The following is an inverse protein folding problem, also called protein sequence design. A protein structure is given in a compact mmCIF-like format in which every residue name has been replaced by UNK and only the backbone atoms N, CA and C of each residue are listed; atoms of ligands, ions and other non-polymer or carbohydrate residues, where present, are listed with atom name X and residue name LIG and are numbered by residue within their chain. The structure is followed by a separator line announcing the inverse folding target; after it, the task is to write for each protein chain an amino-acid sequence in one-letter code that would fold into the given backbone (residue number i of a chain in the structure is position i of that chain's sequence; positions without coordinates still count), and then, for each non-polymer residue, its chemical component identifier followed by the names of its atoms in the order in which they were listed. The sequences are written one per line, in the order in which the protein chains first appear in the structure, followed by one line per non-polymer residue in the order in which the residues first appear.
data_IF_635108951795
#
_entry.id   IF_635108951795
#
_cell.length_a   1.000
_cell.length_b   1.000
_cell.length_c   1.000
_cell.angle_alpha   90.00
_cell.angle_beta   90.00
_cell.angle_gamma   90.00
#
_symmetry.space_group_name_H-M   'P 1'
#
loop_
_entity.id
_entity.type
_entity.pdbx_description
1 polymer ?
#
# COMPACT_ATOMS: atom_id res chain seq x y z
N UNK A 1 25.86 2.64 -10.49
CA UNK A 1 25.11 2.03 -8.76
C UNK A 1 23.52 2.33 -9.07
N UNK A 2 22.51 1.71 -8.89
CA UNK A 2 21.11 1.58 -8.74
C UNK A 2 21.29 2.02 -7.21
N UNK A 3 20.52 2.69 -7.28
CA UNK A 3 20.03 3.63 -6.10
C UNK A 3 18.53 2.94 -5.90
N UNK A 4 18.66 2.45 -4.58
CA UNK A 4 17.69 1.74 -3.92
C UNK A 4 17.01 2.31 -2.64
N UNK A 5 15.60 2.87 -2.57
CA UNK A 5 14.87 3.04 -1.43
C UNK A 5 13.73 2.39 -0.87
N UNK A 6 13.85 2.31 0.41
CA UNK A 6 13.02 1.40 1.51
C UNK A 6 12.38 2.36 2.06
N UNK A 7 10.84 2.60 2.26
CA UNK A 7 9.99 3.28 2.98
C UNK A 7 8.92 2.59 3.36
N UNK A 8 7.82 2.65 4.39
CA UNK A 8 6.23 2.32 4.58
C UNK A 8 5.66 3.72 4.46
N UNK A 9 4.44 3.60 3.68
CA UNK A 9 3.36 4.06 4.01
C UNK A 9 2.10 3.84 4.80
N UNK A 10 2.51 2.81 5.86
CA UNK A 10 2.01 2.30 6.89
C UNK A 10 2.06 1.06 7.51
N UNK A 11 2.03 0.46 8.41
CA UNK A 11 2.37 -0.84 9.06
C UNK A 11 3.66 -0.50 10.22
N UNK A 12 3.98 0.86 10.51
CA UNK A 12 5.08 1.01 11.26
C UNK A 12 4.35 1.53 12.57
N UNK A 13 4.93 0.97 13.47
CA UNK A 13 4.35 1.80 15.16
C UNK A 13 2.98 1.93 15.29
N UNK A 14 2.23 0.50 14.24
CA UNK A 14 0.66 0.25 14.83
C UNK A 14 0.46 -1.07 14.12
N UNK A 15 -0.71 -1.47 14.49
CA UNK A 15 -0.98 -2.87 13.77
C UNK A 15 -2.05 -2.59 12.78
N UNK A 16 -1.41 -3.16 11.51
CA UNK A 16 -2.54 -3.12 10.56
C UNK A 16 -1.82 -1.61 9.17
N UNK A 17 -2.79 -1.82 8.20
CA UNK A 17 -2.09 -0.95 6.91
C UNK A 17 -1.02 -1.40 6.61
N UNK A 18 -0.58 -2.10 5.90
CA UNK A 18 0.34 -2.69 5.75
C UNK A 18 0.91 -2.16 4.31
N UNK A 19 1.91 -1.44 4.02
CA UNK A 19 2.74 -0.90 2.61
C UNK A 19 4.07 -0.60 2.61
N UNK A 20 4.55 -1.59 2.35
CA UNK A 20 5.65 -0.94 1.75
C UNK A 20 6.02 -0.26 0.45
N UNK A 21 7.39 0.19 0.30
CA UNK A 21 7.50 0.61 -1.14
C UNK A 21 9.05 0.62 -1.22
N UNK A 22 9.33 -0.18 -2.20
CA UNK A 22 10.64 -0.28 -2.64
C UNK A 22 10.62 0.45 -4.25
N UNK A 23 11.74 1.71 -4.02
CA UNK A 23 12.50 2.20 -5.30
C UNK A 23 13.65 1.63 -5.79
N UNK A 24 13.55 1.27 -6.97
CA UNK A 24 14.74 1.09 -7.62
C UNK A 24 14.88 2.15 -8.74
N UNK A 25 16.09 3.10 -8.42
CA UNK A 25 16.22 4.24 -9.59
C UNK A 25 14.40 5.17 -9.80
N UNK A 26 14.21 4.78 -10.90
CA UNK A 26 12.77 5.68 -11.24
C UNK A 26 11.71 4.29 -10.73
N UNK A 27 12.10 3.11 -10.88
CA UNK A 27 10.73 2.63 -10.90
C UNK A 27 10.21 2.01 -9.56
N UNK A 28 8.79 1.58 -9.53
CA UNK A 28 8.30 2.09 -8.03
C UNK A 28 7.60 0.39 -7.75
N UNK A 29 7.95 -0.36 -6.92
CA UNK A 29 7.44 -1.53 -6.35
C UNK A 29 6.46 -1.72 -5.17
N UNK A 30 5.93 -1.67 -5.51
CA UNK A 30 4.25 -1.76 -3.89
C UNK A 30 4.28 -3.08 -3.13
N UNK A 31 5.00 -3.54 -2.20
CA UNK A 31 4.52 -4.53 -1.33
C UNK A 31 3.18 -4.35 -0.31
N UNK A 32 2.15 -5.09 -0.23
CA UNK A 32 0.93 -5.09 0.28
C UNK A 32 0.05 -3.71 0.38
N UNK A 33 -1.00 -3.66 0.36
CA UNK A 33 -1.82 -2.46 0.87
C UNK A 33 -3.37 -3.33 1.39
N UNK A 34 -2.79 -2.90 3.13
CA UNK A 34 -3.79 -3.42 4.10
C UNK A 34 -4.75 -2.35 4.74
N UNK A 35 -5.84 -2.58 5.36
CA UNK A 35 -6.53 -1.42 6.11
C UNK A 35 -5.93 -1.69 7.48
N UNK A 36 -6.40 -0.98 8.81
CA UNK A 36 -6.00 -1.17 9.88
C UNK A 36 -7.64 -0.42 10.14
N UNK A 37 -8.49 -1.42 11.15
CA UNK A 37 -9.51 -1.21 11.67
C UNK A 37 -9.41 -0.27 12.92
N UNK A 38 -10.35 0.64 13.13
CA UNK A 38 -10.41 1.92 13.87
C UNK A 38 -10.51 1.46 15.46
N UNK A 39 -9.58 2.61 16.24
CA UNK A 39 -9.64 2.15 17.85
C UNK A 39 -11.36 2.58 18.10
N UNK A 40 -11.71 2.00 19.47
CA UNK A 40 -13.32 1.87 19.72
C UNK A 40 -13.55 3.47 19.66
N UNK A 41 -12.86 3.96 19.94
CA UNK A 41 -13.15 6.17 20.19
C UNK A 41 -13.53 6.34 18.74
N UNK A 42 -13.29 5.91 17.65
CA UNK A 42 -12.88 6.53 16.57
C UNK A 42 -14.59 6.66 16.01
N UNK A 43 -15.56 6.98 17.03
CA UNK A 43 -17.01 6.32 16.02
C UNK A 43 -17.29 6.91 14.75
N UNK A 44 -17.82 5.95 13.78
CA UNK A 44 -18.24 6.02 12.54
C UNK A 44 -17.33 5.83 11.43
N UNK A 45 -16.22 5.70 12.18
CA UNK A 45 -15.15 4.98 10.76
C UNK A 45 -15.32 3.77 10.82
N UNK A 46 -15.08 3.01 9.59
CA UNK A 46 -15.07 1.58 9.62
C UNK A 46 -13.36 1.04 8.87
N UNK A 47 -12.44 1.64 8.57
CA UNK A 47 -11.45 0.96 7.96
C UNK A 47 -10.76 2.11 8.14
N UNK A 48 -9.03 2.12 8.33
CA UNK A 48 -7.99 3.51 7.98
C UNK A 48 -7.42 2.54 7.03
N UNK A 49 -7.40 3.23 5.53
CA UNK A 49 -6.18 3.13 4.87
C UNK A 49 -4.94 3.36 4.84
N UNK A 50 -3.76 3.50 4.04
CA UNK A 50 -2.43 3.83 3.94
C UNK A 50 -3.19 5.40 2.96
N UNK A 51 -2.14 6.53 3.03
CA UNK A 51 -2.23 7.18 2.10
C UNK A 51 -1.47 7.35 0.93
N UNK A 52 -2.11 7.13 -0.28
CA UNK A 52 -1.92 7.20 -1.54
C UNK A 52 -1.36 7.98 -2.32
N UNK A 53 -1.38 9.44 -2.14
CA UNK A 53 -0.80 10.58 -2.40
C UNK A 53 0.64 10.86 -3.56
N UNK A 54 1.47 9.40 -2.61
CA UNK A 54 3.04 9.16 -2.94
C UNK A 54 2.89 8.41 -4.28
N UNK A 55 1.86 7.34 -4.27
CA UNK A 55 1.62 6.23 -4.99
C UNK A 55 0.72 7.18 -6.51
N UNK A 56 -0.18 7.90 -6.23
CA UNK A 56 -0.80 8.78 -7.03
C UNK A 56 -0.16 9.61 -7.49
N UNK A 57 0.95 10.33 -7.25
CA UNK A 57 1.86 11.20 -8.00
C UNK A 57 2.69 10.56 -8.83
N UNK A 58 3.12 9.61 -8.39
CA UNK A 58 4.24 8.59 -9.10
C UNK A 58 3.75 7.61 -10.19
N UNK A 59 2.36 7.53 -10.04
CA UNK A 59 1.69 6.09 -10.81
C UNK A 59 2.20 5.70 -11.74
N UNK A 60 2.72 6.64 -13.05
CA UNK A 60 3.79 5.83 -13.87
C UNK A 60 4.86 5.41 -14.05
N UNK A 61 5.31 5.46 -12.58
CA UNK A 61 6.44 4.93 -12.11
C UNK A 61 6.20 3.10 -11.42
N UNK A 62 5.06 3.03 -11.36
CA UNK A 62 4.94 1.41 -10.69
C UNK A 62 4.49 0.31 -11.40
N UNK A 63 5.45 -0.38 -11.37
CA UNK A 63 5.62 -1.48 -11.88
C UNK A 63 4.87 -2.78 -11.41
N UNK A 64 4.28 -3.08 -10.35
CA UNK A 64 3.69 -3.65 -9.92
C UNK A 64 3.41 -3.77 -7.77
N UNK A 65 2.15 -4.23 -7.53
CA UNK A 65 2.33 -4.53 -6.39
C UNK A 65 2.13 -5.80 -6.24
N UNK A 66 2.84 -6.23 -4.92
CA UNK A 66 2.83 -7.94 -4.57
C UNK A 66 2.08 -7.74 -3.23
N UNK A 67 1.15 -8.77 -3.36
CA UNK A 67 0.16 -9.04 -2.12
C UNK A 67 1.02 -11.00 -1.31
N UNK A 68 1.90 -10.57 -0.23
CA UNK A 68 2.37 -11.74 0.43
C UNK A 68 1.19 -12.59 0.59
N UNK A 69 -0.11 -12.46 1.35
CA UNK A 69 -0.79 -13.36 1.87
C UNK A 69 -2.13 -12.90 2.18
N UNK A 70 -3.76 -13.36 2.12
CA UNK A 70 -5.08 -13.13 2.39
C UNK A 70 -5.76 -12.32 3.62
N UNK A 71 -4.80 -11.98 4.46
CA UNK A 71 -4.97 -11.21 5.63
C UNK A 71 -5.66 -9.59 5.39
N UNK A 72 -6.36 -9.17 6.30
CA UNK A 72 -7.34 -7.71 6.08
C UNK A 72 -6.46 -6.61 5.75
N UNK A 73 -5.29 -6.75 6.96
CA UNK A 73 -4.29 -5.85 7.05
C UNK A 73 -2.97 -5.63 6.05
N UNK A 74 -2.95 -6.85 4.89
CA UNK A 74 -2.14 -6.99 3.98
C UNK A 74 -2.64 -6.65 2.52
N UNK A 75 -3.91 -6.93 2.50
CA UNK A 75 -4.57 -6.69 0.84
C UNK A 75 -6.07 -5.84 1.40
N UNK A 76 -6.36 -5.39 2.28
CA UNK A 76 -7.71 -5.23 1.76
C UNK A 76 -8.69 -3.98 1.67
N UNK A 77 -7.17 -2.70 1.87
CA UNK A 77 -6.94 -1.92 1.11
C UNK A 77 -6.62 -1.76 -0.13
N UNK A 78 -6.58 -2.20 -0.89
CA UNK A 78 -6.17 -2.57 -2.07
C UNK A 78 -7.59 -2.15 -3.30
N UNK A 79 -8.66 -2.18 -2.96
CA UNK A 79 -10.10 -1.68 -4.08
C UNK A 79 -10.10 -0.39 -3.77
N UNK A 80 -9.86 0.39 -2.49
CA UNK A 80 -9.32 1.73 -2.79
C UNK A 80 -8.43 2.25 -3.74
N UNK A 81 -7.18 1.67 -3.38
CA UNK A 81 -5.73 2.08 -4.61
C UNK A 81 -5.89 2.16 -5.59
N UNK A 82 -6.96 0.92 -6.13
CA UNK A 82 -7.36 0.69 -7.82
C UNK A 82 -8.32 1.31 -8.13
N UNK A 83 -8.97 1.94 -7.52
CA UNK A 83 -9.89 3.46 -7.57
C UNK A 83 -9.52 4.18 -8.02
N UNK A 84 -8.00 4.95 -7.55
CA UNK A 84 -7.39 5.87 -8.11
C UNK A 84 -6.16 5.50 -9.35
N UNK A 85 -5.66 4.32 -9.15
CA UNK A 85 -4.90 4.01 -9.94
C UNK A 85 -4.74 2.61 -10.38
N UNK A 86 -6.26 2.63 -11.60
CA UNK A 86 -6.51 1.47 -12.13
C UNK A 86 -5.85 0.81 -12.93
N UNK A 87 -4.73 0.75 -13.16
CA UNK A 87 -3.75 -0.24 -14.62
C UNK A 87 -2.98 -0.97 -13.89
N UNK A 88 -2.55 -0.94 -12.53
CA UNK A 88 -1.31 -1.24 -11.97
C UNK A 88 -1.21 -3.00 -12.39
N UNK A 89 -0.25 -3.93 -12.56
CA UNK A 89 -0.07 -5.21 -12.17
C UNK A 89 -0.17 -5.53 -10.92
N UNK A 90 -0.85 -6.47 -10.65
CA UNK A 90 -0.82 -6.94 -9.07
C UNK A 90 -0.71 -8.40 -9.20
N UNK A 91 0.28 -8.81 -8.58
CA UNK A 91 0.66 -10.55 -8.17
C UNK A 91 0.54 -10.80 -7.14
N UNK A 92 -0.08 -11.62 -6.45
CA UNK A 92 -0.63 -12.83 -5.35
C UNK A 92 -0.25 -14.30 -5.83
N UNK A 93 0.27 -14.80 -4.78
CA UNK A 93 0.43 -16.56 -4.95
C UNK A 93 -1.14 -17.28 -5.29
#
# INVERSE_FOLDING_TARGET
MSKIRIFALGGLDEDGKNMYVVENNEDIFVMECGLKYPDGDQLGIEMIVPDFRYLRENQSRIKAIFITHGHEDVMAALPNLLREIPDIPVYTA
#
